data_IF_642827072160
#
_entry.id   IF_642827072160
#
_cell.length_a   1.000
_cell.length_b   1.000
_cell.length_c   1.000
_cell.angle_alpha   90.00
_cell.angle_beta   90.00
_cell.angle_gamma   90.00
#
_symmetry.space_group_name_H-M   'P 1'
#
loop_
_entity.id
_entity.type
_entity.pdbx_description
1 polymer ?
#
# COMPACT_ATOMS: atom_id res chain seq x y z
N UNK A 1 -8.60 7.38 23.13
CA UNK A 1 -8.93 8.00 21.78
C UNK A 1 -10.83 8.07 21.88
N UNK A 2 -10.77 8.66 20.64
CA UNK A 2 -12.98 8.85 21.20
C UNK A 2 -13.16 7.42 20.66
N UNK A 3 -14.19 7.19 21.22
CA UNK A 3 -15.05 5.91 20.99
C UNK A 3 -16.20 6.37 20.18
N UNK A 4 -16.65 7.69 19.88
CA UNK A 4 -17.90 7.88 19.01
C UNK A 4 -17.08 9.01 17.94
N UNK A 5 -18.29 8.87 17.06
CA UNK A 5 -18.06 10.04 15.91
C UNK A 5 -19.30 10.79 15.32
N UNK A 6 -19.61 11.54 14.49
CA UNK A 6 -20.83 11.90 14.41
C UNK A 6 -21.31 11.61 12.84
N UNK A 7 -22.36 10.86 12.15
CA UNK A 7 -22.84 10.71 11.19
C UNK A 7 -23.06 11.55 10.57
N UNK A 8 -22.38 11.53 9.02
CA UNK A 8 -22.01 12.52 8.17
C UNK A 8 -23.25 12.82 7.53
N UNK A 9 -24.61 12.18 7.39
CA UNK A 9 -25.50 12.31 6.85
C UNK A 9 -26.75 13.36 8.48
N UNK A 10 -27.10 12.32 9.10
CA UNK A 10 -27.87 12.82 10.40
C UNK A 10 -27.49 13.39 11.02
N UNK A 11 -26.08 13.54 11.11
CA UNK A 11 -25.65 14.44 12.14
C UNK A 11 -25.60 13.85 13.72
N UNK A 12 -26.15 12.45 14.11
CA UNK A 12 -26.33 11.30 14.94
C UNK A 12 -24.91 10.92 15.35
N UNK A 13 -24.79 11.00 17.10
CA UNK A 13 -23.39 9.96 16.99
C UNK A 13 -23.65 8.58 16.98
N UNK A 14 -22.28 8.13 16.68
CA UNK A 14 -22.14 6.66 15.93
C UNK A 14 -21.03 6.05 16.82
N UNK A 15 -20.70 4.70 16.99
CA UNK A 15 -19.59 4.15 16.87
C UNK A 15 -18.24 4.53 16.09
N UNK A 16 -16.98 5.08 16.46
CA UNK A 16 -16.29 5.29 15.31
C UNK A 16 -15.81 3.85 14.39
N UNK A 17 -16.31 3.00 14.70
CA UNK A 17 -16.09 1.80 14.11
C UNK A 17 -17.66 1.54 12.98
N UNK A 18 -18.41 2.15 13.50
CA UNK A 18 -19.80 2.19 12.59
C UNK A 18 -19.52 2.06 11.24
N UNK A 19 -20.26 1.17 10.49
CA UNK A 19 -19.84 1.19 8.80
C UNK A 19 -21.57 1.84 8.00
N UNK A 20 -22.45 1.74 9.03
CA UNK A 20 -23.87 2.06 8.87
C UNK A 20 -24.33 2.75 10.22
N UNK A 21 -25.31 4.15 10.10
CA UNK A 21 -25.38 5.05 10.87
C UNK A 21 -27.11 3.40 11.37
N UNK A 22 -26.96 3.78 12.81
CA UNK A 22 -28.55 3.03 13.19
C UNK A 22 -29.56 3.60 12.95
N UNK A 23 -29.14 5.49 13.06
CA UNK A 23 -30.59 6.20 12.89
C UNK A 23 -31.10 6.08 11.56
N UNK A 24 -30.16 6.52 10.10
CA UNK A 24 -30.96 6.78 8.99
C UNK A 24 -30.08 5.95 8.20
N UNK A 25 -29.36 4.45 8.57
CA UNK A 25 -29.38 3.77 7.61
C UNK A 25 -28.16 3.66 7.02
N UNK A 26 -27.87 5.46 6.48
CA UNK A 26 -26.90 6.09 5.63
C UNK A 26 -25.30 4.89 6.01
N UNK A 27 -24.82 4.39 4.66
CA UNK A 27 -23.37 3.42 5.07
C UNK A 27 -22.33 5.07 5.30
N UNK A 28 -21.52 4.89 6.19
CA UNK A 28 -20.43 5.85 6.72
C UNK A 28 -18.97 5.66 5.75
N UNK A 29 -18.50 6.74 5.53
CA UNK A 29 -17.57 6.50 4.69
C UNK A 29 -16.39 5.88 5.82
N UNK A 30 -16.07 4.67 5.11
CA UNK A 30 -15.04 4.10 6.11
C UNK A 30 -13.37 4.71 5.74
N UNK A 31 -13.41 5.46 4.74
CA UNK A 31 -12.08 5.43 3.79
C UNK A 31 -12.62 6.39 2.93
N UNK A 32 -13.24 7.55 3.31
CA UNK A 32 -13.38 8.35 2.28
C UNK A 32 -12.59 9.58 2.08
N UNK A 33 -12.08 10.37 3.72
CA UNK A 33 -10.85 10.96 3.53
C UNK A 33 -9.38 10.13 3.14
N UNK A 34 -9.37 8.83 3.27
CA UNK A 34 -8.27 8.40 2.43
C UNK A 34 -8.22 8.18 0.95
N UNK A 35 -9.48 8.00 0.56
CA UNK A 35 -9.67 7.94 -1.08
C UNK A 35 -9.21 9.14 -1.71
N UNK A 36 -9.96 10.30 -0.85
CA UNK A 36 -9.57 11.92 -1.24
C UNK A 36 -7.76 12.28 -1.35
N UNK A 37 -7.55 11.67 0.21
CA UNK A 37 -5.96 11.57 0.11
C UNK A 37 -5.35 11.07 -1.43
N UNK A 38 -5.54 9.83 -1.30
CA UNK A 38 -5.07 8.96 -2.94
C UNK A 38 -5.19 9.77 -4.15
N UNK A 39 -6.41 10.67 -4.58
CA UNK A 39 -6.56 11.22 -5.65
C UNK A 39 -6.12 12.19 -5.75
N UNK A 40 -5.70 13.09 -4.29
CA UNK A 40 -4.60 14.28 -4.56
C UNK A 40 -3.41 13.98 -4.53
N UNK A 41 -3.16 12.62 -3.77
CA UNK A 41 -1.73 12.17 -4.31
C UNK A 41 -1.08 11.80 -5.75
N UNK A 42 -2.13 11.63 -6.45
CA UNK A 42 -2.06 10.44 -7.42
C UNK A 42 -2.04 12.27 -8.62
N UNK A 43 -2.70 13.41 -8.58
CA UNK A 43 -2.74 14.61 -8.99
C UNK A 43 -1.23 14.87 -9.17
N UNK A 44 -0.75 15.70 -7.82
CA UNK A 44 0.25 16.34 -7.32
C UNK A 44 1.56 16.29 -7.72
N UNK A 45 1.71 14.25 -7.24
CA UNK A 45 2.73 14.26 -7.22
C UNK A 45 3.29 12.94 -8.57
N UNK A 46 2.24 12.78 -9.92
CA UNK A 46 2.91 12.33 -11.23
C UNK A 46 3.35 13.72 -11.24
N UNK A 47 2.72 15.30 -11.28
CA UNK A 47 3.76 16.46 -11.61
C UNK A 47 4.89 16.51 -11.05
N UNK A 48 5.15 16.37 -9.95
CA UNK A 48 6.35 16.76 -9.05
C UNK A 48 7.24 15.58 -9.64
N UNK A 49 7.09 14.35 -9.30
CA UNK A 49 8.24 13.51 -9.99
C UNK A 49 8.54 13.43 -11.71
N UNK A 50 7.37 13.72 -12.47
CA UNK A 50 7.96 13.75 -14.07
C UNK A 50 9.65 15.39 -13.90
N UNK A 51 9.54 15.83 -13.20
CA UNK A 51 10.75 17.75 -12.65
C UNK A 51 11.64 16.90 -11.98
N UNK A 52 11.63 15.90 -11.70
CA UNK A 52 12.99 15.56 -10.28
C UNK A 52 13.43 14.54 -10.85
N UNK A 53 13.09 13.35 -11.55
CA UNK A 53 13.40 11.91 -12.06
C UNK A 53 14.24 10.85 -11.13
N UNK A 54 14.14 11.10 -9.64
CA UNK A 54 14.28 10.24 -8.64
C UNK A 54 13.30 9.79 -7.92
N UNK A 55 13.25 8.38 -8.76
CA UNK A 55 12.63 6.99 -8.22
C UNK A 55 12.65 6.78 -6.73
N UNK A 56 14.17 7.22 -6.05
CA UNK A 56 14.81 7.00 -4.90
C UNK A 56 14.05 7.88 -3.79
N UNK A 57 13.39 8.96 -4.18
CA UNK A 57 12.76 9.96 -3.41
C UNK A 57 11.23 8.98 -2.66
N UNK A 58 11.22 7.44 -3.62
CA UNK A 58 10.01 7.10 -3.29
C UNK A 58 10.53 5.61 -2.44
N UNK A 59 11.74 5.18 -3.23
CA UNK A 59 12.40 4.10 -2.52
C UNK A 59 12.72 3.77 -0.78
N UNK A 60 12.71 4.90 -0.83
CA UNK A 60 13.50 5.73 0.63
C UNK A 60 12.47 5.55 1.39
N UNK A 61 11.53 6.56 1.50
CA UNK A 61 9.99 6.17 2.37
C UNK A 61 9.39 4.75 2.43
N UNK A 62 9.41 3.97 1.32
CA UNK A 62 8.90 2.95 1.12
C UNK A 62 9.38 1.69 1.77
N UNK A 63 11.23 1.86 1.99
CA UNK A 63 11.73 0.85 2.74
C UNK A 63 11.55 1.66 4.32
N UNK A 64 11.31 2.81 4.74
CA UNK A 64 10.93 2.93 6.20
C UNK A 64 9.96 2.38 6.42
N UNK A 65 8.59 2.57 5.77
CA UNK A 65 7.04 2.17 6.15
C UNK A 65 7.45 0.61 6.10
N UNK A 66 8.11 -0.11 5.66
CA UNK A 66 8.15 -1.51 5.55
C UNK A 66 9.22 -1.64 6.67
N UNK A 67 10.09 -0.86 7.56
CA UNK A 67 10.31 -1.24 8.45
C UNK A 67 9.84 -0.83 9.74
N UNK A 68 8.70 0.25 9.70
CA UNK A 68 7.60 0.59 10.63
C UNK A 68 6.53 -0.54 11.24
N UNK A 69 6.17 -1.43 9.65
CA UNK A 69 5.98 -2.62 9.65
C UNK A 69 6.01 -3.67 10.58
N UNK A 70 7.26 -4.00 10.67
CA UNK A 70 8.67 -4.40 11.26
C UNK A 70 7.96 -4.00 12.37
N UNK A 71 8.23 -3.23 13.52
CA UNK A 71 8.26 -2.64 14.45
C UNK A 71 6.93 -3.32 15.24
N UNK A 72 5.57 -3.25 14.03
CA UNK A 72 4.37 -3.67 14.81
C UNK A 72 4.50 -5.16 14.82
N UNK A 73 5.42 -6.07 14.56
CA UNK A 73 5.71 -7.46 14.47
C UNK A 73 4.92 -7.68 13.53
N UNK A 74 4.92 -7.25 12.13
CA UNK A 74 4.44 -7.74 10.49
C UNK A 74 5.21 -7.99 9.62
N UNK A 75 5.35 -8.60 8.98
CA UNK A 75 6.41 -9.05 8.04
C UNK A 75 5.67 -8.90 7.08
N UNK A 76 6.13 -7.65 6.31
CA UNK A 76 5.44 -7.41 5.01
C UNK A 76 6.55 -7.67 4.02
N UNK A 77 6.11 -8.09 2.69
CA UNK A 77 7.27 -8.46 1.75
C UNK A 77 6.48 -7.47 0.42
N UNK A 78 7.46 -5.78 0.02
CA UNK A 78 6.90 -5.45 -1.49
C UNK A 78 7.29 -5.98 -2.48
N UNK A 79 6.07 -6.17 -3.52
CA UNK A 79 6.82 -6.55 -4.86
C UNK A 79 6.49 -5.30 -5.99
N UNK A 80 7.76 -4.75 -6.65
CA UNK A 80 7.34 -3.49 -7.59
C UNK A 80 7.76 -4.29 -9.27
N UNK A 81 6.91 -4.25 -9.78
CA UNK A 81 7.09 -4.17 -11.39
C UNK A 81 7.74 -3.50 -11.93
N UNK A 82 8.41 -2.99 -12.62
CA UNK A 82 8.73 -2.10 -13.99
C UNK A 82 8.71 -2.76 -15.28
N UNK A 83 7.63 -2.38 -16.13
CA UNK A 83 7.25 -2.16 -17.68
C UNK A 83 8.87 -2.37 -18.33
N UNK A 84 9.04 -3.12 -18.89
CA UNK A 84 10.30 -3.13 -20.11
C UNK A 84 9.92 -3.06 -21.56
N UNK A 85 11.02 -3.24 -21.86
CA UNK A 85 10.59 -3.62 -23.85
C UNK A 85 10.57 -5.32 -24.08
N UNK A 86 11.23 -6.26 -22.92
CA UNK A 86 11.15 -7.46 -23.06
C UNK A 86 9.84 -8.23 -22.16
N UNK A 87 8.59 -6.62 -21.36
CA UNK A 87 7.68 -7.55 -20.34
C UNK A 87 7.96 -6.49 -18.64
N UNK A 88 7.43 -7.74 -17.88
CA UNK A 88 7.85 -7.00 -16.40
C UNK A 88 8.60 -7.57 -16.22
N UNK A 89 9.90 -6.68 -15.21
CA UNK A 89 10.36 -7.26 -13.97
C UNK A 89 10.52 -6.46 -12.58
N UNK A 90 10.36 -7.56 -11.82
CA UNK A 90 10.31 -7.01 -10.56
C UNK A 90 11.31 -7.11 -9.44
N UNK A 91 11.27 -6.22 -8.68
CA UNK A 91 11.91 -5.84 -7.46
C UNK A 91 10.95 -6.56 -6.32
N UNK A 92 12.03 -7.05 -5.23
CA UNK A 92 11.44 -7.96 -3.90
C UNK A 92 12.15 -7.06 -2.80
N UNK A 93 11.16 -5.87 -2.09
CA UNK A 93 11.71 -5.62 -1.22
C UNK A 93 11.09 -5.90 0.41
N UNK A 94 11.93 -6.47 1.25
CA UNK A 94 12.17 -7.12 2.27
C UNK A 94 12.63 -5.95 3.69
N UNK A 95 11.80 -6.11 5.01
CA UNK A 95 12.41 -5.13 5.90
C UNK A 95 13.61 -5.96 6.98
N UNK A 96 13.78 -7.44 6.47
CA UNK A 96 14.62 -7.94 6.99
C UNK A 96 15.96 -8.48 6.33
N UNK A 97 16.66 -8.79 6.30
CA UNK A 97 17.74 -9.53 6.27
C UNK A 97 17.55 -10.69 6.18
N UNK A 98 17.25 -11.67 4.66
CA UNK A 98 17.57 -12.91 4.61
C UNK A 98 18.68 -13.52 4.70
N UNK A 99 19.03 -14.22 5.52
CA UNK A 99 20.43 -14.47 5.95
C UNK A 99 20.73 -16.63 5.75
N UNK A 100 19.37 -16.89 5.87
CA UNK A 100 19.49 -18.16 4.74
C UNK A 100 19.27 -18.51 3.42
N UNK A 101 19.90 -19.35 2.42
CA UNK A 101 19.81 -19.87 1.44
C UNK A 101 18.39 -20.01 1.22
N UNK A 102 17.89 -20.94 2.33
CA UNK A 102 16.17 -21.50 1.50
C UNK A 102 15.61 -19.98 1.50
N UNK A 103 15.80 -18.83 2.31
CA UNK A 103 14.74 -17.76 2.26
C UNK A 103 15.24 -17.47 1.25
N UNK A 104 16.30 -17.16 0.64
CA UNK A 104 16.62 -16.32 -0.47
C UNK A 104 16.21 -16.73 -1.46
N UNK A 105 15.87 -18.09 -1.99
CA UNK A 105 15.27 -18.70 -2.76
C UNK A 105 14.13 -18.79 -2.68
N UNK A 106 13.23 -18.70 -1.53
CA UNK A 106 11.91 -18.58 -1.58
C UNK A 106 11.67 -16.92 -2.10
N UNK A 107 12.13 -15.72 -1.07
CA UNK A 107 12.31 -14.91 -2.26
C UNK A 107 11.87 -14.56 -3.52
N UNK A 108 13.56 -14.91 -4.07
CA UNK A 108 13.13 -15.11 -5.67
C UNK A 108 12.28 -16.26 -6.20
N UNK A 109 11.68 -17.65 -5.81
CA UNK A 109 10.42 -17.64 -6.37
C UNK A 109 9.47 -16.97 -6.37
N UNK A 110 9.14 -16.25 -5.46
CA UNK A 110 7.99 -15.45 -5.01
C UNK A 110 8.44 -14.17 -6.16
N UNK A 111 8.95 -13.24 -6.04
CA UNK A 111 9.59 -12.56 -7.51
C UNK A 111 9.02 -12.82 -8.51
N UNK A 112 9.90 -14.46 -8.97
CA UNK A 112 9.35 -15.17 -10.18
C UNK A 112 7.85 -15.22 -10.62
N UNK A 113 7.37 -15.62 -10.00
CA UNK A 113 5.87 -16.13 -9.80
C UNK A 113 5.34 -14.97 -10.11
N UNK A 114 5.53 -13.95 -9.41
CA UNK A 114 4.89 -12.43 -9.80
C UNK A 114 5.33 -12.11 -11.19
N UNK A 115 6.55 -11.90 -11.81
CA UNK A 115 7.04 -11.84 -13.31
C UNK A 115 6.05 -12.21 -13.82
N UNK A 116 5.95 -14.05 -13.72
CA UNK A 116 5.32 -14.84 -14.75
C UNK A 116 3.84 -14.29 -14.48
N UNK A 117 2.62 -14.14 -13.19
CA UNK A 117 1.72 -13.34 -13.73
C UNK A 117 1.55 -12.21 -14.43
N UNK A 118 2.49 -11.08 -14.33
CA UNK A 118 2.29 -9.83 -14.72
C UNK A 118 2.55 -10.13 -16.43
N UNK A 119 3.64 -10.88 -16.69
CA UNK A 119 3.67 -11.40 -18.24
C UNK A 119 2.91 -12.25 -19.03
N UNK A 120 1.71 -12.98 -18.47
CA UNK A 120 1.05 -13.93 -18.90
C UNK A 120 1.35 -15.50 -19.16
N UNK A 121 2.52 -15.62 -18.25
CA UNK A 121 3.61 -16.69 -18.41
C UNK A 121 2.86 -18.07 -17.52
N UNK A 122 1.88 -17.99 -16.94
CA UNK A 122 1.02 -18.69 -15.82
C UNK A 122 0.29 -19.67 -16.28
#
# INVERSE_FOLDING_TARGET
MPTQKVCQICKHKIGVASKKCRQCGAKQPYKEKLSKQKEKVAQEWKAMQQKKHSVTNVYDPTNLLLHKWKFLERHPILLLAKRGTNGFAADCLCPWQIETEDGENALLTIKRIYESLLNGKV
#
